data_IF_699976773291
#
_entry.id   IF_699976773291
#
_cell.length_a   1.000
_cell.length_b   1.000
_cell.length_c   1.000
_cell.angle_alpha   90.00
_cell.angle_beta   90.00
_cell.angle_gamma   90.00
#
_symmetry.space_group_name_H-M   'P 1'
#
loop_
_entity.id
_entity.type
_entity.pdbx_description
1 polymer ?
#
# COMPACT_ATOMS: atom_id res chain seq x y z
N UNK A 1 2.23 17.07 -21.23
CA UNK A 1 2.31 17.76 -19.84
C UNK A 1 1.34 18.66 -20.43
N UNK A 2 0.52 19.22 -20.88
CA UNK A 2 -0.57 20.07 -20.55
C UNK A 2 -1.73 19.76 -20.03
N UNK A 3 -2.17 18.91 -20.38
CA UNK A 3 -3.21 18.16 -19.23
C UNK A 3 -2.79 18.12 -17.63
N UNK A 4 -2.20 17.43 -17.67
CA UNK A 4 -1.70 17.79 -15.89
C UNK A 4 -1.57 18.99 -15.27
N UNK A 5 -1.26 20.19 -16.10
CA UNK A 5 -1.28 21.57 -15.85
C UNK A 5 -2.53 22.33 -15.60
N UNK A 6 -3.43 21.65 -16.62
CA UNK A 6 -5.09 22.47 -16.57
C UNK A 6 -5.71 21.15 -15.50
N UNK A 7 -5.62 20.03 -15.02
CA UNK A 7 -5.69 19.11 -13.87
C UNK A 7 -5.45 20.12 -12.75
N UNK A 8 -4.28 20.54 -12.85
CA UNK A 8 -3.64 21.14 -11.79
C UNK A 8 -4.30 22.48 -11.56
N UNK A 9 -4.50 23.25 -12.43
CA UNK A 9 -5.02 24.67 -12.42
C UNK A 9 -6.81 24.32 -12.06
N UNK A 10 -7.76 23.50 -12.63
CA UNK A 10 -8.61 23.55 -12.07
C UNK A 10 -9.38 22.71 -10.84
N UNK A 11 -8.38 21.99 -10.23
CA UNK A 11 -8.03 21.16 -9.32
C UNK A 11 -7.90 21.94 -8.14
N UNK A 12 -7.00 22.93 -8.44
CA UNK A 12 -6.60 24.56 -7.59
C UNK A 12 -6.71 25.60 -8.12
N UNK A 13 -7.55 26.00 -8.03
CA UNK A 13 -8.29 27.66 -8.06
C UNK A 13 -7.10 28.47 -8.15
N UNK A 14 -6.54 29.48 -8.52
CA UNK A 14 -5.29 30.17 -8.76
C UNK A 14 -5.72 31.15 -7.43
N UNK A 15 -6.60 31.05 -6.62
CA UNK A 15 -6.61 31.83 -5.55
C UNK A 15 -7.48 31.33 -4.49
N UNK A 16 -7.53 30.31 -4.26
CA UNK A 16 -7.47 29.00 -3.18
C UNK A 16 -6.02 28.58 -2.54
N UNK A 17 -4.56 29.81 -2.45
CA UNK A 17 -4.02 29.64 -1.86
C UNK A 17 -4.10 30.19 -0.38
N UNK A 18 -5.11 28.94 0.34
CA UNK A 18 -5.51 29.70 1.60
C UNK A 18 -4.15 29.02 2.42
N UNK A 19 -3.37 30.60 2.89
CA UNK A 19 -2.24 30.12 3.48
C UNK A 19 -2.69 30.34 5.36
N UNK A 20 -1.41 29.76 6.20
CA UNK A 20 -1.71 29.47 7.35
C UNK A 20 -2.11 30.50 8.42
N UNK A 21 -2.36 31.84 7.62
CA UNK A 21 -2.67 32.97 8.14
C UNK A 21 -4.02 33.67 7.89
N UNK A 22 -4.33 33.02 6.81
CA UNK A 22 -5.96 33.21 6.47
C UNK A 22 -6.63 32.08 7.34
N UNK A 23 -6.11 31.14 7.87
CA UNK A 23 -6.21 29.89 8.29
C UNK A 23 -6.54 30.21 9.82
N UNK A 24 -5.70 31.05 10.36
CA UNK A 24 -5.95 31.95 11.74
C UNK A 24 -6.93 33.04 12.09
N UNK A 25 -6.84 33.58 10.87
CA UNK A 25 -8.21 34.76 10.93
C UNK A 25 -9.53 33.77 10.46
N UNK A 26 -9.63 32.89 10.08
CA UNK A 26 -11.24 31.66 9.73
C UNK A 26 -11.23 31.43 11.04
N UNK A 27 -10.24 30.56 11.82
CA UNK A 27 -10.43 30.17 13.32
C UNK A 27 -10.79 31.44 14.14
N UNK A 28 -10.38 32.38 14.41
CA UNK A 28 -10.63 33.20 14.75
C UNK A 28 -12.22 33.49 14.54
N UNK A 29 -12.58 34.17 13.22
CA UNK A 29 -14.10 34.24 13.28
C UNK A 29 -14.60 33.31 13.12
N UNK A 30 -14.37 31.93 13.49
CA UNK A 30 -15.35 30.66 13.26
C UNK A 30 -15.35 30.89 14.89
N UNK A 31 -14.32 30.98 16.03
CA UNK A 31 -14.80 31.13 17.21
C UNK A 31 -16.09 32.20 17.76
N UNK A 32 -16.02 32.97 17.02
CA UNK A 32 -17.11 34.30 17.24
C UNK A 32 -18.06 33.32 16.72
N UNK A 33 -18.55 32.87 15.39
CA UNK A 33 -19.96 32.21 15.12
C UNK A 33 -19.97 30.90 16.04
N UNK A 34 -18.92 30.26 16.83
CA UNK A 34 -19.45 29.30 18.09
C UNK A 34 -19.48 29.77 19.23
N UNK A 35 -18.75 31.13 19.85
CA UNK A 35 -19.49 31.71 20.77
C UNK A 35 -20.90 32.09 20.81
N UNK A 36 -21.37 32.30 19.96
CA UNK A 36 -22.89 33.08 19.54
C UNK A 36 -23.77 31.89 19.17
N UNK A 37 -24.25 30.37 19.49
CA UNK A 37 -24.27 29.55 18.46
C UNK A 37 -25.47 29.15 19.18
N UNK A 38 -25.60 29.94 19.92
CA UNK A 38 -27.05 30.07 20.72
C UNK A 38 -27.84 31.51 20.52
N UNK A 39 -27.75 32.23 19.67
CA UNK A 39 -27.98 34.04 19.67
C UNK A 39 -27.98 33.87 17.92
N UNK A 40 -28.88 34.76 17.66
CA UNK A 40 -30.00 35.25 16.39
C UNK A 40 -28.52 36.18 16.15
N UNK A 41 -28.13 36.92 16.60
CA UNK A 41 -27.09 37.98 16.29
C UNK A 41 -25.88 38.25 17.15
N UNK A 42 -24.81 38.81 16.32
CA UNK A 42 -23.57 39.32 17.25
C UNK A 42 -23.16 40.42 16.81
N UNK A 43 -22.71 40.45 18.39
CA UNK A 43 -22.07 42.02 18.33
C UNK A 43 -21.06 42.35 17.04
N UNK A 44 -21.00 43.42 16.25
CA UNK A 44 -20.59 43.64 15.21
C UNK A 44 -18.82 44.03 15.82
N UNK A 45 -19.03 45.17 16.82
CA UNK A 45 -17.75 44.90 18.09
C UNK A 45 -16.80 43.79 18.24
N UNK A 46 -17.35 42.42 18.46
CA UNK A 46 -16.52 41.79 18.04
C UNK A 46 -15.60 41.32 16.94
N UNK A 47 -16.67 41.10 15.60
CA UNK A 47 -16.04 40.97 14.16
C UNK A 47 -14.84 42.19 14.41
N UNK A 48 -15.09 43.08 14.64
CA UNK A 48 -14.19 44.72 14.77
C UNK A 48 -13.10 44.39 14.89
N UNK A 49 -13.22 43.69 16.63
CA UNK A 49 -12.33 43.43 17.25
C UNK A 49 -11.17 42.41 16.74
N UNK A 50 -11.71 41.67 16.16
CA UNK A 50 -10.47 40.63 15.12
C UNK A 50 -9.83 41.18 14.08
N UNK A 51 -10.69 41.91 13.50
CA UNK A 51 -10.03 42.52 12.36
C UNK A 51 -9.19 43.75 12.91
N UNK A 52 -9.18 44.46 13.59
CA UNK A 52 -8.59 45.68 14.48
C UNK A 52 -7.24 44.59 15.12
N UNK A 53 -7.20 43.36 15.16
CA UNK A 53 -5.59 42.96 15.85
C UNK A 53 -5.19 42.70 14.70
N UNK A 54 -5.11 43.06 13.86
CA UNK A 54 -4.38 42.86 12.32
C UNK A 54 -4.03 44.21 11.56
N UNK A 55 -2.22 44.37 10.98
CA UNK A 55 -1.88 45.43 10.71
C UNK A 55 -1.06 45.40 9.57
N UNK A 56 -1.12 46.03 8.28
CA UNK A 56 -0.31 45.73 7.07
C UNK A 56 1.09 45.66 7.70
N UNK A 57 1.12 44.78 7.11
CA UNK A 57 3.34 44.23 7.04
C UNK A 57 3.90 45.61 7.17
N UNK A 58 4.69 46.23 7.98
CA UNK A 58 5.73 47.24 7.39
C UNK A 58 6.78 47.30 6.46
N UNK A 59 6.84 47.52 5.26
CA UNK A 59 7.81 47.63 4.71
C UNK A 59 7.67 47.43 2.91
N UNK A 60 8.44 47.15 2.43
CA UNK A 60 8.68 47.02 1.05
C UNK A 60 7.91 45.83 0.20
N UNK A 61 7.44 45.67 -1.12
CA UNK A 61 6.10 44.74 -1.34
C UNK A 61 7.20 43.14 -1.43
N UNK A 62 8.22 43.27 -1.61
CA UNK A 62 9.35 42.01 -1.94
C UNK A 62 9.06 41.06 -0.21
N UNK A 63 8.92 41.83 0.32
CA UNK A 63 8.92 41.14 2.14
C UNK A 63 7.67 39.91 1.78
N UNK A 64 6.72 39.91 1.61
CA UNK A 64 5.49 39.42 1.05
C UNK A 64 6.22 37.83 -0.29
N UNK A 65 7.33 37.82 -0.60
CA UNK A 65 8.15 36.52 -0.99
C UNK A 65 8.11 35.83 -0.78
N UNK A 66 7.46 34.08 -0.20
CA UNK A 66 7.65 33.19 0.02
C UNK A 66 9.53 32.97 0.56
N UNK A 67 10.25 33.17 -0.55
CA UNK A 67 11.62 32.83 0.31
C UNK A 67 12.43 33.76 1.05
N UNK A 68 11.87 34.99 0.99
CA UNK A 68 12.20 36.26 1.35
C UNK A 68 11.51 35.89 3.11
N UNK A 69 10.57 35.78 3.40
CA UNK A 69 9.93 35.36 4.79
C UNK A 69 10.39 34.20 5.32
N UNK A 70 10.57 32.79 4.55
CA UNK A 70 11.40 31.85 5.31
C UNK A 70 13.00 32.58 5.42
N UNK A 71 13.68 33.29 5.28
CA UNK A 71 15.20 34.26 4.90
C UNK A 71 14.79 34.83 6.31
N UNK A 72 14.11 35.84 6.44
CA UNK A 72 13.93 36.72 7.16
C UNK A 72 13.11 36.31 8.99
N UNK A 73 12.96 35.15 8.87
CA UNK A 73 12.12 34.32 9.56
C UNK A 73 11.15 35.19 10.11
N UNK A 74 10.36 36.03 9.41
CA UNK A 74 8.95 36.90 9.26
C UNK A 74 7.43 36.26 9.82
N UNK A 75 7.30 34.66 9.78
CA UNK A 75 6.43 33.88 10.35
C UNK A 75 6.31 34.00 11.78
N UNK A 76 8.22 33.61 12.57
CA UNK A 76 8.52 32.88 13.82
C UNK A 76 8.36 34.93 14.06
N UNK A 77 8.82 35.82 13.97
CA UNK A 77 8.76 36.97 14.54
C UNK A 77 6.86 37.82 14.44
N UNK A 78 6.03 37.07 13.43
CA UNK A 78 4.65 37.59 13.54
C UNK A 78 3.90 36.52 14.72
N UNK A 79 4.61 35.35 15.13
CA UNK A 79 4.07 34.76 15.93
C UNK A 79 4.38 35.05 17.23
N UNK A 80 5.42 35.54 17.41
CA UNK A 80 5.92 36.19 19.19
C UNK A 80 5.35 37.12 19.09
N UNK A 81 4.75 37.99 18.63
CA UNK A 81 4.37 39.63 18.01
C UNK A 81 2.91 39.21 18.71
N UNK A 82 2.50 37.89 18.38
CA UNK A 82 0.96 38.05 18.42
C UNK A 82 0.71 37.22 20.05
N UNK A 83 2.15 36.37 20.69
CA UNK A 83 1.56 36.40 22.28
C UNK A 83 2.02 37.04 23.03
N UNK A 84 2.68 38.04 22.15
CA UNK A 84 3.20 39.44 23.27
C UNK A 84 1.67 40.45 23.38
N UNK A 85 0.89 40.31 22.50
CA UNK A 85 -0.01 41.04 22.88
C UNK A 85 -0.31 42.02 21.54
N UNK A 86 0.82 42.04 20.65
CA UNK A 86 1.13 42.77 19.68
C UNK A 86 -0.23 42.58 18.78
N UNK A 87 -0.52 43.59 17.31
CA UNK A 87 -1.06 43.23 16.10
C UNK A 87 -0.27 42.68 15.25
N UNK A 88 -0.87 41.32 14.59
CA UNK A 88 -0.72 40.59 14.03
C UNK A 88 -0.43 40.91 12.52
N UNK A 89 0.76 41.07 11.85
CA UNK A 89 0.76 41.56 10.40
C UNK A 89 0.21 40.69 9.22
N UNK A 90 -0.31 41.35 8.71
CA UNK A 90 -1.27 40.85 7.06
C UNK A 90 0.39 41.05 6.27
N UNK A 91 1.32 39.08 6.46
CA UNK A 91 2.15 39.85 5.42
C UNK A 91 2.30 39.06 4.28
N UNK A 92 0.92 38.46 3.74
CA UNK A 92 0.42 38.22 2.55
C UNK A 92 -1.15 38.63 2.21
N UNK A 93 -0.59 38.96 0.72
CA UNK A 93 -1.92 39.30 0.02
C UNK A 93 -2.77 38.57 0.06
N UNK A 94 -2.93 37.59 0.07
CA UNK A 94 -4.13 36.86 0.15
C UNK A 94 -4.68 37.12 1.63
N UNK A 95 -4.19 36.69 2.84
CA UNK A 95 -4.14 37.42 3.76
C UNK A 95 -5.09 38.40 4.22
N UNK A 96 -4.53 39.22 3.35
CA UNK A 96 -4.93 40.73 3.18
C UNK A 96 -6.34 41.35 2.12
N UNK A 97 -6.15 40.23 1.29
CA UNK A 97 -7.50 40.59 0.59
C UNK A 97 -8.75 39.74 1.23
N UNK A 98 -8.33 38.80 1.87
CA UNK A 98 -9.61 38.16 2.78
C UNK A 98 -9.84 39.19 4.06
N UNK A 99 -8.80 39.64 4.64
CA UNK A 99 -9.59 40.90 5.74
C UNK A 99 -10.13 41.68 5.25
N UNK A 100 -10.03 42.49 3.77
CA UNK A 100 -10.38 43.53 3.27
C UNK A 100 -11.72 43.01 2.89
N UNK A 101 -12.11 41.98 2.16
CA UNK A 101 -13.35 41.64 2.29
C UNK A 101 -14.22 41.60 3.41
N UNK A 102 -13.92 40.80 4.21
CA UNK A 102 -14.44 40.80 5.53
C UNK A 102 -14.76 42.45 6.26
N UNK A 103 -13.59 43.25 6.32
CA UNK A 103 -14.30 44.60 6.28
C UNK A 103 -14.92 45.41 5.95
N UNK A 104 -14.89 45.48 4.48
CA UNK A 104 -15.94 45.80 3.72
C UNK A 104 -17.75 45.29 3.41
N UNK A 105 -17.30 43.55 3.78
CA UNK A 105 -18.27 42.99 4.27
C UNK A 105 -19.37 43.74 5.79
N UNK A 106 -18.68 44.04 6.58
CA UNK A 106 -18.80 44.91 7.72
C UNK A 106 -19.52 46.17 7.65
N UNK A 107 -19.26 46.67 6.83
CA UNK A 107 -19.24 48.62 6.32
C UNK A 107 -20.24 48.50 5.76
N UNK A 108 -20.44 47.38 4.63
CA UNK A 108 -22.06 47.32 3.89
C UNK A 108 -22.69 46.58 4.60
N UNK A 109 -22.66 45.86 5.81
CA UNK A 109 -23.89 45.27 6.37
C UNK A 109 -24.03 47.03 8.29
N UNK A 110 -23.41 47.50 8.02
CA UNK A 110 -23.66 48.75 8.35
C UNK A 110 -24.60 49.84 7.87
N UNK A 111 -24.44 49.82 6.42
CA UNK A 111 -25.27 50.63 5.54
C UNK A 111 -26.26 49.93 5.12
N UNK A 112 -26.66 48.97 4.95
CA UNK A 112 -28.31 47.96 5.20
C UNK A 112 -28.87 48.40 5.78
N UNK A 113 -29.09 48.25 7.25
CA UNK A 113 -29.85 48.61 7.76
C UNK A 113 -30.36 49.91 7.81
N UNK A 114 -29.70 51.02 7.79
CA UNK A 114 -30.60 52.18 7.56
C UNK A 114 -31.91 52.39 6.16
N UNK A 115 -31.58 51.33 5.24
CA UNK A 115 -32.38 51.36 4.71
C UNK A 115 -34.21 50.60 4.62
N UNK A 116 -34.21 50.00 5.46
CA UNK A 116 -35.10 49.25 6.46
C UNK A 116 -35.59 50.61 7.36
N UNK A 117 -34.98 51.83 7.37
CA UNK A 117 -35.48 52.58 8.28
C UNK A 117 -36.75 53.10 7.82
N UNK A 118 -36.86 53.19 5.97
CA UNK A 118 -37.87 53.89 5.52
C UNK A 118 -39.08 52.92 5.56
N UNK A 119 -39.44 51.78 5.99
CA UNK A 119 -40.46 50.83 5.94
C UNK A 119 -41.02 51.08 7.42
N UNK A 120 -40.26 50.85 8.68
CA UNK A 120 -40.81 51.16 9.72
C UNK A 120 -41.13 52.11 10.09
N UNK A 121 -40.18 53.04 10.27
CA UNK A 121 -40.55 54.47 11.04
C UNK A 121 -41.56 55.26 10.64
N UNK A 122 -42.69 54.76 9.84
CA UNK A 122 -43.47 55.50 9.37
C UNK A 122 -44.74 55.12 10.28
N UNK A 123 -44.87 54.04 10.58
CA UNK A 123 -46.21 53.95 12.00
C UNK A 123 -45.81 54.24 13.57
N UNK A 124 -44.57 54.70 13.98
CA UNK A 124 -44.44 54.71 15.33
C UNK A 124 -44.91 56.22 15.64
N UNK A 125 -45.53 56.19 17.04
CA UNK A 125 -45.71 57.25 17.61
C UNK A 125 -45.01 58.05 18.44
N UNK A 126 -45.14 59.13 18.86
CA UNK A 126 -43.68 59.75 19.57
C UNK A 126 -43.05 59.95 20.71
N UNK A 127 -43.99 59.11 21.63
CA UNK A 127 -43.16 58.61 22.44
C UNK A 127 -42.58 57.34 23.01
N UNK A 128 -42.50 56.47 22.09
CA UNK A 128 -41.98 55.15 21.79
C UNK A 128 -40.09 55.56 21.85
N UNK A 129 -40.43 57.13 21.08
CA UNK A 129 -38.98 56.74 20.36
C UNK A 129 -37.50 56.97 21.01
N UNK A 130 -37.58 57.36 22.27
CA UNK A 130 -36.34 57.47 23.08
C UNK A 130 -35.86 56.26 23.85
N UNK A 131 -36.72 55.51 24.28
CA UNK A 131 -36.20 54.17 24.58
C UNK A 131 -36.24 53.16 23.62
N UNK A 132 -36.59 53.71 22.30
CA UNK A 132 -36.49 52.36 21.21
C UNK A 132 -34.83 52.88 20.60
N UNK A 133 -34.68 54.60 20.97
CA UNK A 133 -33.54 55.34 20.16
C UNK A 133 -32.23 53.84 20.54
N UNK A 134 -32.12 53.78 22.05
CA UNK A 134 -31.25 52.93 22.57
C UNK A 134 -31.34 51.25 21.88
N UNK A 135 -32.28 50.64 22.38
CA UNK A 135 -32.53 49.36 22.37
C UNK A 135 -31.99 49.15 20.18
N UNK A 136 -32.18 50.32 19.14
CA UNK A 136 -32.20 50.33 18.10
C UNK A 136 -30.73 50.92 17.38
N UNK A 137 -30.08 51.37 18.83
CA UNK A 137 -28.69 51.65 18.26
C UNK A 137 -27.67 50.48 18.77
N UNK A 138 -28.35 49.56 19.99
CA UNK A 138 -27.89 48.19 20.14
C UNK A 138 -28.47 47.45 18.96
N UNK A 139 -29.31 47.17 17.93
CA UNK A 139 -29.34 46.55 17.12
C UNK A 139 -28.72 46.99 15.70
N UNK A 140 -28.09 48.41 15.85
CA UNK A 140 -27.70 48.57 14.64
C UNK A 140 -26.00 48.41 14.87
N UNK A 141 -25.66 48.17 16.18
CA UNK A 141 -24.74 47.49 16.54
C UNK A 141 -24.42 45.71 16.13
N UNK A 142 -25.06 45.01 15.72
CA UNK A 142 -25.40 43.92 15.57
C UNK A 142 -25.94 43.33 14.22
N UNK A 143 -25.42 42.29 14.03
CA UNK A 143 -25.46 41.45 12.62
C UNK A 143 -25.90 39.98 12.76
N UNK A 144 -26.41 39.19 11.64
CA UNK A 144 -27.24 38.62 12.10
C UNK A 144 -26.46 37.61 11.29
N UNK A 145 -26.37 36.00 12.39
CA UNK A 145 -25.72 34.93 12.56
C UNK A 145 -25.40 34.39 11.11
N UNK A 146 -26.78 33.79 10.80
CA UNK A 146 -26.73 33.42 9.57
C UNK A 146 -25.92 34.05 8.58
N UNK A 147 -26.38 35.54 8.25
CA UNK A 147 -25.72 36.11 7.21
C UNK A 147 -23.91 36.11 7.56
N UNK A 148 -23.57 36.47 8.79
CA UNK A 148 -22.26 35.91 8.73
C UNK A 148 -21.80 34.59 8.33
N UNK A 149 -22.24 33.66 8.70
CA UNK A 149 -21.74 32.36 8.61
C UNK A 149 -21.79 31.71 7.27
N UNK A 150 -23.29 32.06 6.03
CA UNK A 150 -22.90 32.09 5.20
C UNK A 150 -22.30 32.67 3.89
N UNK A 151 -21.84 33.89 4.09
CA UNK A 151 -21.27 35.25 3.45
C UNK A 151 -20.19 35.25 3.74
N UNK A 152 -19.28 35.21 4.94
CA UNK A 152 -18.37 35.30 5.44
C UNK A 152 -17.36 33.56 5.33
N UNK A 153 -18.68 33.15 6.47
CA UNK A 153 -17.90 31.63 6.83
C UNK A 153 -17.69 30.72 6.18
N UNK A 154 -18.47 30.46 5.05
CA UNK A 154 -18.70 29.34 4.15
C UNK A 154 -17.46 29.70 2.99
N UNK A 155 -17.13 30.76 2.96
CA UNK A 155 -15.95 30.53 1.58
C UNK A 155 -14.91 30.12 1.99
N UNK A 156 -14.55 30.49 3.79
CA UNK A 156 -13.43 30.12 4.25
C UNK A 156 -13.17 28.46 4.41
N UNK A 157 -14.50 28.18 4.75
CA UNK A 157 -14.95 26.63 5.34
C UNK A 157 -14.14 25.52 3.63
N UNK A 158 -15.05 26.10 2.79
CA UNK A 158 -14.79 25.51 1.38
C UNK A 158 -13.56 25.20 1.15
N UNK A 159 -12.56 26.38 1.28
CA UNK A 159 -11.34 26.10 1.05
C UNK A 159 -9.92 25.71 1.80
N UNK A 160 -10.82 25.65 2.92
CA UNK A 160 -10.27 24.57 4.13
C UNK A 160 -10.39 23.57 3.73
N UNK A 161 -11.25 22.83 3.23
CA UNK A 161 -11.83 21.49 2.54
C UNK A 161 -10.85 21.01 2.06
N UNK A 162 -11.17 22.15 0.98
CA UNK A 162 -9.76 21.57 -0.45
C UNK A 162 -8.33 21.18 0.17
N UNK A 163 -8.40 22.41 0.57
CA UNK A 163 -6.76 22.21 1.38
C UNK A 163 -6.36 21.24 2.03
N UNK A 164 -7.49 20.20 2.85
CA UNK A 164 -6.68 19.40 3.89
C UNK A 164 -7.00 18.04 2.31
N UNK A 165 -8.02 18.27 2.13
CA UNK A 165 -7.95 17.02 0.49
C UNK A 165 -6.24 16.96 -0.02
N UNK A 166 -5.96 18.11 -0.34
CA UNK A 166 -5.40 18.52 -0.99
C UNK A 166 -3.94 17.86 -0.13
N UNK A 167 -3.94 18.17 1.10
CA UNK A 167 -2.48 17.41 1.93
C UNK A 167 -3.16 16.14 1.86
N UNK A 168 -3.75 15.70 2.09
CA UNK A 168 -3.93 14.27 2.13
C UNK A 168 -3.67 13.42 0.88
N UNK A 169 -4.45 13.85 -0.16
CA UNK A 169 -3.78 13.42 -1.49
C UNK A 169 -2.09 13.69 -1.48
N UNK A 170 -1.45 14.65 -1.19
CA UNK A 170 0.01 14.75 -1.12
C UNK A 170 0.64 13.67 -0.49
N UNK A 171 0.01 13.62 0.38
CA UNK A 171 0.44 12.51 1.71
C UNK A 171 0.25 11.52 0.98
N UNK A 172 -0.66 10.83 0.49
CA UNK A 172 -1.05 9.53 -0.17
C UNK A 172 -0.18 9.57 -0.66
N UNK A 173 0.08 10.31 -2.28
CA UNK A 173 1.04 10.26 -2.90
C UNK A 173 2.40 9.82 -2.74
N UNK A 174 3.15 10.47 -1.48
CA UNK A 174 4.37 10.59 -0.97
C UNK A 174 4.34 8.98 0.06
N UNK A 175 3.13 8.45 0.37
CA UNK A 175 3.75 7.22 0.81
C UNK A 175 3.36 5.87 -0.16
N UNK A 176 2.83 6.30 -1.13
CA UNK A 176 2.77 5.39 -2.70
C UNK A 176 3.96 5.47 -3.12
N UNK A 177 4.97 6.26 -3.43
CA UNK A 177 5.84 7.18 -3.56
C UNK A 177 6.95 5.66 -2.85
N UNK A 178 7.14 6.55 -1.11
CA UNK A 178 7.77 5.28 -0.21
C UNK A 178 7.57 3.65 -0.34
N UNK A 179 5.98 3.34 -0.72
CA UNK A 179 6.09 1.77 -0.61
C UNK A 179 6.35 1.55 -1.96
N UNK A 180 6.84 2.40 -3.72
CA UNK A 180 7.34 1.66 -4.63
C UNK A 180 9.15 2.11 -3.81
N UNK A 181 9.51 3.03 -3.71
CA UNK A 181 10.97 2.77 -3.36
C UNK A 181 10.97 1.66 -2.40
N UNK A 182 10.68 1.39 -1.53
CA UNK A 182 10.32 0.36 -0.30
C UNK A 182 10.42 -1.05 -1.20
N UNK A 183 9.88 -1.41 -1.95
CA UNK A 183 9.50 -2.66 -3.19
C UNK A 183 10.89 -2.63 -3.84
N UNK A 184 11.37 -1.51 -4.58
CA UNK A 184 12.90 -1.77 -5.22
C UNK A 184 14.32 -1.61 -4.14
N UNK A 185 14.08 -1.36 -3.38
CA UNK A 185 15.66 -1.19 -2.77
C UNK A 185 15.10 -2.20 -1.14
N UNK A 186 14.13 -2.92 -0.85
CA UNK A 186 14.13 -3.93 0.18
C UNK A 186 15.31 -4.37 0.43
N UNK A 187 16.34 -4.67 -0.18
CA UNK A 187 17.81 -5.61 -0.13
C UNK A 187 18.62 -4.41 0.95
N UNK A 188 17.98 -3.10 0.59
CA UNK A 188 19.25 -2.28 1.10
C UNK A 188 18.22 -1.47 2.70
N UNK A 189 17.14 -1.74 2.16
CA UNK A 189 16.60 -1.26 3.55
C UNK A 189 16.98 -2.60 4.74
N UNK A 190 16.80 -4.02 4.10
CA UNK A 190 17.12 -4.47 5.55
C UNK A 190 18.23 -4.57 5.55
N UNK A 191 19.74 -4.51 4.90
CA UNK A 191 21.18 -4.23 5.19
C UNK A 191 21.12 -2.94 5.92
N UNK A 192 20.32 -2.04 5.74
CA UNK A 192 20.39 -0.64 6.48
C UNK A 192 19.70 -1.26 8.34
N UNK A 193 18.90 -1.81 7.94
CA UNK A 193 17.92 -2.53 9.37
C UNK A 193 19.06 -3.73 10.04
N UNK A 194 19.22 -4.60 9.68
CA UNK A 194 20.61 -5.25 10.07
C UNK A 194 21.67 -5.06 10.25
N UNK A 195 21.99 -3.64 9.93
CA UNK A 195 23.63 -3.79 9.93
C UNK A 195 24.05 -2.19 10.80
N UNK A 196 22.93 -1.16 10.91
CA UNK A 196 22.93 0.05 11.37
C UNK A 196 21.95 -0.06 12.70
N UNK A 197 20.67 -0.66 12.71
CA UNK A 197 19.84 -0.43 13.44
C UNK A 197 19.97 -1.51 14.80
N UNK A 198 20.06 -2.52 14.24
CA UNK A 198 20.01 -3.89 14.76
C UNK A 198 22.09 -4.09 15.08
N UNK A 199 22.69 -3.47 14.75
CA UNK A 199 23.91 -3.66 14.55
C UNK A 199 24.66 -4.61 14.12
N UNK A 200 24.04 -5.73 13.62
CA UNK A 200 25.04 -7.07 13.85
C UNK A 200 26.09 -6.93 12.71
N UNK A 201 27.11 -8.32 13.23
CA UNK A 201 27.91 -8.53 12.17
C UNK A 201 27.58 -9.59 11.13
N UNK A 202 28.73 -10.09 10.28
CA UNK A 202 28.60 -11.03 9.58
C UNK A 202 27.67 -12.51 9.95
N UNK A 203 28.54 -12.84 11.05
CA UNK A 203 27.91 -13.92 11.75
C UNK A 203 26.41 -14.11 12.16
N UNK A 204 26.28 -12.92 12.44
CA UNK A 204 25.01 -13.11 13.31
C UNK A 204 23.62 -12.89 12.12
N UNK A 205 24.37 -11.93 11.08
CA UNK A 205 23.05 -11.68 9.53
C UNK A 205 22.97 -12.98 9.02
N UNK A 206 24.16 -14.10 8.97
CA UNK A 206 24.55 -15.48 8.49
C UNK A 206 23.03 -16.40 9.65
N UNK A 207 23.63 -16.05 10.52
CA UNK A 207 22.37 -16.89 11.37
C UNK A 207 20.80 -16.38 11.38
N UNK A 208 20.42 -15.14 11.36
CA UNK A 208 19.15 -14.48 11.21
C UNK A 208 18.81 -14.93 9.81
N UNK A 209 19.37 -15.05 8.41
CA UNK A 209 18.90 -15.54 7.35
C UNK A 209 18.95 -17.43 7.26
N UNK A 210 19.66 -17.88 8.16
CA UNK A 210 19.86 -19.45 8.02
C UNK A 210 18.16 -19.82 8.96
N UNK A 211 17.55 -18.57 9.59
CA UNK A 211 16.31 -18.89 10.26
C UNK A 211 15.14 -18.76 9.36
N UNK A 212 15.71 -17.46 7.99
CA UNK A 212 14.68 -17.18 7.14
C UNK A 212 14.89 -18.75 6.39
N UNK A 213 15.57 -18.99 6.10
CA UNK A 213 15.94 -20.76 4.74
C UNK A 213 15.02 -21.20 6.03
N UNK A 214 14.81 -21.75 7.09
CA UNK A 214 14.37 -22.11 7.82
C UNK A 214 12.65 -22.26 7.54
N UNK A 215 12.16 -21.50 7.75
CA UNK A 215 10.74 -20.83 7.33
C UNK A 215 10.29 -21.40 6.20
N UNK A 216 11.43 -21.57 5.02
CA UNK A 216 10.90 -21.80 3.39
C UNK A 216 11.12 -23.78 3.63
N UNK A 217 11.36 -24.45 4.97
CA UNK A 217 11.36 -25.77 4.69
C UNK A 217 10.48 -26.44 5.77
N UNK A 218 9.52 -25.23 6.26
CA UNK A 218 8.49 -25.93 6.96
C UNK A 218 7.44 -26.40 6.38
N UNK A 219 7.34 -27.76 6.21
CA UNK A 219 6.05 -28.74 5.36
C UNK A 219 5.70 -29.66 6.56
N UNK A 220 5.38 -29.84 6.99
CA UNK A 220 4.42 -30.88 8.37
C UNK A 220 3.61 -32.03 7.24
N UNK A 221 4.07 -33.46 7.60
CA UNK A 221 3.20 -34.21 6.68
C UNK A 221 2.59 -34.88 7.95
N UNK A 222 1.09 -34.68 7.37
CA UNK A 222 0.01 -35.28 8.52
C UNK A 222 0.47 -36.42 8.83
N UNK A 223 0.18 -36.91 10.36
CA UNK A 223 0.71 -38.34 10.99
C UNK A 223 0.15 -39.55 10.12
N UNK A 224 -1.57 -39.05 9.60
CA UNK A 224 -1.73 -40.25 8.84
C UNK A 224 -1.01 -41.00 7.97
N UNK A 225 -0.43 -40.14 7.23
CA UNK A 225 0.52 -40.39 5.97
C UNK A 225 2.12 -39.97 5.95
N UNK A 226 2.53 -40.54 7.34
CA UNK A 226 4.15 -40.43 7.89
C UNK A 226 5.04 -41.40 7.28
N UNK A 227 4.17 -42.48 7.12
CA UNK A 227 4.70 -43.99 6.58
C UNK A 227 4.19 -44.27 5.12
N UNK A 228 4.16 -43.25 4.44
CA UNK A 228 3.33 -43.29 2.77
C UNK A 228 4.30 -42.26 2.28
N UNK A 229 4.36 -40.84 2.85
CA UNK A 229 5.21 -39.94 2.03
C UNK A 229 6.22 -39.88 2.56
N UNK A 230 6.93 -39.72 1.65
CA UNK A 230 8.94 -38.74 2.55
C UNK A 230 8.86 -37.08 2.93
N UNK A 231 9.30 -36.38 3.93
CA UNK A 231 9.32 -35.58 3.93
C UNK A 231 9.44 -34.52 2.66
N UNK A 232 8.71 -33.50 2.49
CA UNK A 232 8.97 -32.66 1.54
C UNK A 232 10.25 -32.10 0.88
N UNK A 233 11.03 -31.62 2.09
CA UNK A 233 12.13 -31.16 2.05
C UNK A 233 13.11 -31.59 3.57
N UNK A 234 14.46 -31.96 3.28
CA UNK A 234 15.14 -32.58 4.06
C UNK A 234 16.35 -32.03 4.11
N UNK A 235 16.99 -31.95 5.39
CA UNK A 235 18.35 -31.19 5.72
C UNK A 235 19.56 -32.65 5.65
N UNK A 236 20.35 -32.06 4.84
CA UNK A 236 21.66 -33.45 5.00
C UNK A 236 22.67 -32.31 4.67
N UNK A 237 23.89 -33.18 4.90
CA UNK A 237 25.53 -32.73 4.75
C UNK A 237 25.85 -33.15 3.52
N UNK A 238 26.55 -32.29 2.75
CA UNK A 238 27.17 -32.67 1.44
C UNK A 238 28.69 -33.62 1.63
N UNK A 239 29.11 -33.89 0.08
CA UNK A 239 30.20 -34.52 0.92
C UNK A 239 31.13 -33.60 1.28
N UNK A 240 31.13 -32.46 0.73
CA UNK A 240 32.30 -31.22 1.68
C UNK A 240 32.10 -31.35 3.05
N UNK A 241 30.48 -31.72 3.50
CA UNK A 241 30.59 -31.29 5.25
C UNK A 241 29.56 -30.48 5.24
N UNK A 242 29.17 -29.51 4.18
CA UNK A 242 28.27 -28.67 4.12
C UNK A 242 26.56 -28.84 4.80
N UNK A 243 26.62 -28.25 5.33
CA UNK A 243 24.86 -28.36 5.73
C UNK A 243 23.79 -28.01 4.41
N UNK A 244 23.27 -28.78 3.97
CA UNK A 244 22.30 -28.50 2.91
C UNK A 244 21.19 -28.71 2.96
N UNK A 245 20.11 -28.32 2.06
CA UNK A 245 18.84 -28.50 2.14
C UNK A 245 18.40 -28.94 0.54
N UNK A 246 17.48 -30.32 0.60
CA UNK A 246 17.28 -30.66 -0.68
C UNK A 246 15.33 -31.13 -0.68
N UNK A 247 14.39 -31.06 -1.65
CA UNK A 247 13.56 -31.33 -1.75
C UNK A 247 13.64 -32.56 -2.29
N UNK A 248 12.46 -33.40 -1.91
CA UNK A 248 11.90 -34.75 -1.74
C UNK A 248 10.91 -34.83 -3.44
N UNK A 249 11.49 -35.25 -4.74
CA UNK A 249 10.29 -35.12 -5.36
C UNK A 249 9.96 -36.63 -5.66
N UNK A 250 8.40 -36.56 -5.80
CA UNK A 250 8.13 -38.05 -5.43
C UNK A 250 7.62 -38.27 -7.12
N UNK A 251 7.48 -39.54 -6.97
CA UNK A 251 6.95 -40.43 -8.61
C UNK A 251 5.47 -41.36 -7.98
N UNK A 252 4.53 -40.86 -8.00
CA UNK A 252 3.50 -41.43 -7.59
C UNK A 252 3.10 -42.11 -8.99
N UNK A 253 2.65 -43.57 -9.00
CA UNK A 253 1.92 -44.03 -10.09
C UNK A 253 0.77 -44.70 -9.75
N UNK A 254 -0.40 -44.44 -11.27
CA UNK A 254 -1.94 -44.91 -10.39
C UNK A 254 -1.23 -46.78 -10.96
N UNK A 255 -1.38 -47.76 -10.49
CA UNK A 255 -1.01 -49.57 -10.64
C UNK A 255 -2.13 -49.90 -11.99
N UNK A 256 -3.50 -49.47 -11.50
CA UNK A 256 -4.37 -49.87 -12.60
C UNK A 256 -4.31 -49.35 -13.64
N UNK A 257 -3.91 -48.44 -13.78
CA UNK A 257 -3.38 -46.84 -15.22
C UNK A 257 -2.57 -47.06 -15.61
N UNK A 258 -1.80 -46.53 -16.96
CA UNK A 258 -0.53 -46.03 -17.46
C UNK A 258 -0.29 -44.23 -16.94
N UNK A 259 -0.58 -43.86 -16.12
CA UNK A 259 -0.79 -42.37 -15.19
C UNK A 259 0.47 -42.47 -14.33
N UNK A 260 1.31 -41.64 -14.40
CA UNK A 260 2.15 -41.39 -13.24
C UNK A 260 2.18 -39.68 -12.94
N UNK A 261 2.42 -39.64 -11.71
CA UNK A 261 2.67 -38.13 -11.51
C UNK A 261 3.94 -38.05 -10.84
N UNK A 262 4.47 -36.41 -11.24
CA UNK A 262 5.52 -36.53 -10.55
C UNK A 262 5.47 -35.34 -10.03
N UNK A 263 5.59 -35.31 -8.75
CA UNK A 263 4.86 -34.36 -7.48
C UNK A 263 6.86 -33.43 -7.55
N UNK A 264 6.60 -32.33 -7.61
CA UNK A 264 7.96 -31.36 -7.07
C UNK A 264 7.46 -30.39 -6.44
N UNK A 265 8.45 -30.59 -4.83
CA UNK A 265 8.28 -29.49 -4.10
C UNK A 265 9.20 -28.37 -4.36
N UNK A 266 8.37 -27.11 -4.26
CA UNK A 266 9.17 -26.01 -4.84
C UNK A 266 8.89 -25.19 -3.86
N UNK A 267 10.00 -24.49 -3.25
CA UNK A 267 10.59 -23.27 -2.33
C UNK A 267 10.01 -21.95 -2.66
N UNK A 268 9.87 -21.08 -1.91
CA UNK A 268 9.59 -19.80 -2.76
C UNK A 268 10.68 -19.11 -2.85
N UNK A 269 12.42 -19.27 -1.90
CA UNK A 269 13.38 -18.69 -2.19
C UNK A 269 14.24 -19.91 -3.00
N UNK A 270 15.51 -19.83 -3.55
CA UNK A 270 16.41 -20.63 -3.98
C UNK A 270 17.69 -20.27 -5.21
N UNK A 271 18.47 -20.73 -5.44
CA UNK A 271 19.35 -21.08 -6.17
C UNK A 271 18.77 -20.68 -7.67
N UNK A 272 19.27 -20.60 -8.76
CA UNK A 272 18.83 -20.44 -10.15
C UNK A 272 18.77 -21.73 -10.71
N UNK A 273 20.00 -22.67 -10.45
CA UNK A 273 20.19 -24.06 -10.45
C UNK A 273 19.08 -24.69 -10.13
N UNK A 274 18.56 -24.89 -9.21
CA UNK A 274 17.52 -25.26 -8.70
C UNK A 274 16.61 -25.42 -9.66
N UNK A 275 15.83 -24.25 -9.61
CA UNK A 275 14.36 -24.10 -10.38
C UNK A 275 14.36 -24.37 -12.23
N UNK A 276 15.85 -24.01 -12.74
CA UNK A 276 16.08 -24.74 -14.33
C UNK A 276 16.32 -26.13 -14.33
N UNK A 277 16.63 -26.68 -13.39
CA UNK A 277 16.27 -28.30 -12.99
C UNK A 277 14.95 -28.54 -12.59
N UNK A 278 14.55 -28.19 -12.41
CA UNK A 278 12.32 -27.95 -12.35
C UNK A 278 12.04 -27.95 -13.47
N UNK A 279 12.33 -26.39 -14.53
CA UNK A 279 11.78 -26.54 -15.62
C UNK A 279 12.80 -27.59 -16.65
N UNK A 280 13.67 -28.21 -16.52
CA UNK A 280 14.38 -29.21 -17.34
C UNK A 280 13.18 -30.65 -17.65
N UNK A 281 12.88 -31.07 -16.28
CA UNK A 281 11.93 -31.95 -16.07
C UNK A 281 10.78 -32.19 -16.13
N UNK A 282 10.21 -30.28 -16.40
CA UNK A 282 8.83 -30.42 -16.86
C UNK A 282 8.53 -30.20 -18.11
N UNK A 283 9.67 -29.80 -18.93
CA UNK A 283 9.74 -29.66 -20.25
C UNK A 283 9.21 -31.24 -20.67
N UNK A 284 9.90 -32.44 -20.36
CA UNK A 284 10.03 -33.63 -20.99
C UNK A 284 8.49 -34.29 -20.34
N UNK A 285 8.03 -33.82 -19.74
CA UNK A 285 6.52 -34.34 -18.85
C UNK A 285 5.13 -34.30 -19.98
N UNK A 286 4.66 -35.30 -20.40
CA UNK A 286 3.06 -35.07 -21.08
C UNK A 286 1.75 -33.65 -20.40
N UNK A 287 2.07 -33.20 -19.72
CA UNK A 287 1.53 -31.98 -18.90
C UNK A 287 1.95 -31.80 -17.83
N UNK A 288 1.83 -30.24 -17.38
CA UNK A 288 2.00 -29.63 -16.20
C UNK A 288 1.01 -28.90 -15.47
N UNK A 289 0.54 -29.06 -14.48
CA UNK A 289 -0.01 -28.50 -13.64
C UNK A 289 0.69 -27.83 -12.54
N UNK A 290 0.31 -26.32 -12.35
CA UNK A 290 1.47 -25.22 -11.82
C UNK A 290 0.73 -25.02 -10.89
N UNK A 291 1.08 -24.21 -9.29
CA UNK A 291 0.39 -23.29 -8.46
C UNK A 291 0.71 -21.84 -9.21
N UNK A 292 0.14 -21.19 -9.39
CA UNK A 292 0.47 -19.75 -10.34
C UNK A 292 -1.08 -18.93 -9.92
N UNK A 293 -0.37 -17.60 -10.41
CA UNK A 293 -1.95 -16.66 -9.84
C UNK A 293 -2.48 -16.53 -11.47
N UNK A 294 -4.32 -17.20 -11.47
CA UNK A 294 -4.94 -17.08 -12.86
C UNK A 294 -4.57 -15.45 -13.22
N UNK A 295 -4.64 -15.92 -14.68
CA UNK A 295 -4.44 -14.74 -15.62
C UNK A 295 -5.20 -13.65 -15.81
N UNK A 296 -6.36 -13.90 -15.06
CA UNK A 296 -7.24 -12.60 -14.78
C UNK A 296 -6.75 -11.55 -13.92
N UNK A 297 -5.83 -12.35 -12.91
CA UNK A 297 -5.51 -11.45 -11.59
C UNK A 297 -3.83 -11.33 -11.91
N UNK A 298 -3.57 -11.66 -13.10
CA UNK A 298 -1.54 -11.88 -13.04
C UNK A 298 -1.51 -10.07 -13.58
N UNK A 299 -2.18 -9.14 -14.42
CA UNK A 299 -2.19 -7.83 -14.46
C UNK A 299 -2.41 -6.98 -13.29
N UNK A 300 -3.07 -7.82 -12.37
CA UNK A 300 -2.73 -7.25 -10.81
C UNK A 300 -1.63 -7.13 -9.82
N UNK A 301 -0.74 -8.18 -10.83
CA UNK A 301 0.21 -7.94 -10.14
C UNK A 301 1.11 -6.99 -10.65
N UNK A 302 2.42 -6.19 -9.64
CA UNK A 302 3.17 -4.92 -9.89
C UNK A 302 4.02 -5.77 -10.84
N UNK A 303 4.51 -5.55 -12.14
CA UNK A 303 4.63 -5.78 -13.71
C UNK A 303 6.69 -6.29 -13.10
N UNK A 304 6.80 -7.59 -13.37
CA UNK A 304 8.11 -7.94 -13.28
C UNK A 304 8.90 -7.70 -14.21
N UNK A 305 8.78 -6.21 -14.73
CA UNK A 305 9.54 -5.64 -15.19
C UNK A 305 10.01 -4.40 -14.36
N UNK A 306 9.24 -4.32 -13.17
CA UNK A 306 9.72 -3.37 -12.51
C UNK A 306 10.82 -4.10 -10.94
N UNK A 307 10.44 -5.48 -11.25
CA UNK A 307 11.90 -6.33 -10.04
C UNK A 307 12.36 -6.82 -10.69
N UNK A 308 13.91 -6.54 -11.46
CA UNK A 308 14.62 -7.15 -12.24
C UNK A 308 15.22 -8.24 -11.12
N UNK A 309 14.98 -9.59 -11.70
CA UNK A 309 15.23 -10.69 -10.66
C UNK A 309 17.10 -11.05 -10.70
N UNK A 310 17.39 -10.12 -9.39
CA UNK A 310 18.99 -9.82 -8.68
C UNK A 310 19.59 -11.66 -8.66
N UNK A 311 20.87 -11.36 -9.04
CA UNK A 311 21.30 -12.62 -9.43
C UNK A 311 21.41 -14.00 -8.43
N UNK A 312 21.05 -13.69 -7.36
CA UNK A 312 20.51 -14.88 -6.29
C UNK A 312 19.93 -14.08 -5.48
N UNK A 313 18.76 -14.75 -5.08
CA UNK A 313 17.77 -14.17 -3.91
C UNK A 313 16.83 -13.67 -4.50
N UNK A 314 15.86 -14.22 -4.43
CA UNK A 314 14.21 -13.94 -4.64
C UNK A 314 13.76 -13.37 -5.94
N UNK A 315 12.21 -13.95 -5.61
CA UNK A 315 11.40 -14.79 -5.25
C UNK A 315 10.54 -15.26 -6.36
N UNK A 316 10.17 -17.02 -6.07
CA UNK A 316 9.22 -18.13 -7.01
C UNK A 316 7.78 -17.67 -7.62
N UNK A 317 7.79 -15.81 -7.26
CA UNK A 317 7.03 -15.67 -8.30
C UNK A 317 7.36 -15.50 -9.86
N UNK A 318 8.90 -15.54 -10.06
CA UNK A 318 9.58 -16.45 -10.95
C UNK A 318 9.42 -17.74 -11.36
N UNK A 319 8.83 -18.52 -10.54
CA UNK A 319 8.18 -20.21 -11.04
C UNK A 319 7.12 -19.83 -11.70
N UNK A 320 6.10 -18.96 -11.34
CA UNK A 320 4.63 -18.35 -12.08
C UNK A 320 5.26 -17.88 -13.35
N UNK A 321 6.05 -16.82 -13.87
CA UNK A 321 6.01 -16.15 -14.61
C UNK A 321 7.29 -16.85 -15.96
N UNK A 322 8.39 -17.27 -15.23
CA UNK A 322 9.35 -17.69 -15.92
C UNK A 322 9.25 -19.08 -16.22
N UNK A 323 8.06 -20.06 -15.92
CA UNK A 323 7.85 -21.13 -16.38
C UNK A 323 7.88 -20.72 -17.66
N UNK A 324 6.88 -20.18 -17.61
CA UNK A 324 5.85 -19.71 -18.68
C UNK A 324 6.83 -19.01 -20.00
N UNK A 325 7.78 -18.23 -19.50
CA UNK A 325 8.88 -17.58 -20.61
C UNK A 325 9.79 -18.88 -21.16
N UNK A 326 10.13 -20.11 -20.03
CA UNK A 326 11.15 -21.35 -20.61
C UNK A 326 10.20 -21.99 -21.16
N UNK A 327 9.25 -22.18 -21.14
CA UNK A 327 7.65 -23.10 -21.79
C UNK A 327 7.68 -22.65 -23.23
N UNK A 328 7.22 -21.69 -22.69
CA UNK A 328 6.84 -20.79 -24.75
C UNK A 328 7.67 -21.00 -25.24
N UNK A 329 9.45 -21.66 -25.22
CA UNK A 329 9.78 -21.93 -26.14
C UNK A 329 9.83 -23.32 -26.05
N UNK A 330 9.05 -24.56 -25.85
CA UNK A 330 8.52 -25.40 -25.94
C UNK A 330 7.19 -25.24 -27.10
N UNK A 331 6.74 -25.84 -27.94
CA UNK A 331 5.36 -25.94 -28.81
C UNK A 331 4.34 -26.78 -28.22
N UNK A 332 4.18 -26.69 -26.61
CA UNK A 332 3.26 -26.68 -25.89
C UNK A 332 2.23 -26.47 -25.38
N UNK A 333 1.16 -26.39 -25.12
CA UNK A 333 0.19 -25.17 -25.02
C UNK A 333 0.71 -24.98 -23.22
N UNK A 334 0.17 -23.34 -22.90
CA UNK A 334 1.58 -23.19 -21.80
C UNK A 334 0.48 -23.57 -20.75
N UNK A 335 1.31 -24.17 -19.39
CA UNK A 335 0.81 -24.35 -17.98
C UNK A 335 -0.01 -24.02 -17.60
N UNK A 336 -1.34 -24.96 -17.42
CA UNK A 336 -2.61 -24.20 -16.53
C UNK A 336 -1.96 -23.89 -15.11
N UNK A 337 -2.09 -22.60 -14.75
CA UNK A 337 -1.81 -21.57 -13.89
C UNK A 337 -2.91 -21.98 -12.41
N UNK A 338 -2.54 -22.26 -11.71
CA UNK A 338 -3.98 -21.97 -10.25
C UNK A 338 -3.82 -21.01 -9.23
N UNK A 339 -4.68 -20.34 -8.98
CA UNK A 339 -4.22 -19.08 -8.15
C UNK A 339 -3.34 -19.14 -6.35
N UNK A 340 -2.13 -19.25 -6.66
CA UNK A 340 -1.77 -18.62 -5.72
C UNK A 340 -2.14 -17.88 -4.58
N UNK A 341 -2.69 -17.65 -4.12
CA UNK A 341 -3.39 -16.31 -3.31
C UNK A 341 -4.23 -15.72 -2.25
N UNK A 342 -4.08 -16.42 -1.01
CA UNK A 342 -4.61 -15.85 0.42
C UNK A 342 -6.45 -15.34 -0.29
N UNK A 343 -6.80 -15.78 1.35
CA UNK A 343 -8.14 -14.77 1.68
C UNK A 343 -8.61 -14.12 1.05
N UNK A 344 -9.78 -14.13 0.53
CA UNK A 344 -10.83 -13.17 -0.11
C UNK A 344 -11.19 -11.86 0.75
N UNK A 345 -10.29 -10.88 1.76
CA UNK A 345 -10.40 -10.14 2.98
C UNK A 345 -9.80 -9.10 2.58
N UNK A 346 -10.73 -7.99 3.04
CA UNK A 346 -10.17 -6.88 2.69
C UNK A 346 -8.69 -6.61 3.38
N UNK A 347 -8.63 -7.30 4.64
CA UNK A 347 -7.17 -6.90 5.06
C UNK A 347 -5.84 -7.94 4.91
N UNK A 348 -6.45 -8.97 3.77
CA UNK A 348 -5.37 -9.53 3.22
C UNK A 348 -5.72 -8.44 2.17
N UNK A 349 -6.04 -8.19 0.72
CA UNK A 349 -6.10 -6.76 0.36
C UNK A 349 -5.18 -5.81 0.88
N UNK A 350 -5.55 -5.65 1.78
CA UNK A 350 -4.64 -3.98 2.64
C UNK A 350 -3.14 -4.46 2.65
N UNK A 351 -2.79 -5.38 2.98
CA UNK A 351 -1.64 -5.96 3.68
C UNK A 351 -0.90 -6.61 2.09
N UNK A 352 -1.45 -7.06 1.17
CA UNK A 352 -0.91 -7.39 -0.22
C UNK A 352 -0.50 -6.07 -1.18
N UNK A 353 -1.10 -4.52 -0.71
CA UNK A 353 -1.16 -3.29 -0.80
C UNK A 353 0.33 -2.54 -0.12
N UNK A 354 0.50 -2.86 0.69
CA UNK A 354 1.41 -2.50 1.99
C UNK A 354 2.69 -2.95 2.11
N UNK A 355 2.28 -4.05 1.98
CA UNK A 355 3.71 -4.62 1.89
C UNK A 355 4.46 -5.35 1.16
N UNK A 356 5.31 -4.73 0.44
CA UNK A 356 6.41 -5.72 -0.93
C UNK A 356 6.66 -7.06 -0.88
N UNK A 357 6.37 -7.23 -2.52
CA UNK A 357 5.95 -8.60 -2.51
C UNK A 357 7.23 -9.54 -1.75
N UNK A 358 8.16 -8.98 -2.19
CA UNK A 358 9.96 -9.15 -1.33
C UNK A 358 9.68 -9.33 -0.32
N UNK A 359 9.61 -8.96 0.13
CA UNK A 359 9.38 -9.04 1.68
C UNK A 359 8.30 -10.44 2.41
N UNK A 360 7.24 -10.48 1.72
CA UNK A 360 6.29 -11.55 1.95
C UNK A 360 6.93 -12.73 1.65
N UNK A 361 7.48 -12.86 0.36
CA UNK A 361 8.42 -14.04 -0.19
C UNK A 361 9.22 -14.15 0.38
N UNK A 362 10.04 -13.91 1.00
CA UNK A 362 11.81 -14.22 1.60
C UNK A 362 11.69 -14.72 3.00
N UNK A 363 10.78 -13.14 3.36
CA UNK A 363 10.93 -12.64 5.34
C UNK A 363 9.81 -13.78 6.01
N UNK A 364 8.36 -13.79 5.18
CA UNK A 364 7.92 -14.13 5.08
C UNK A 364 6.68 -15.24 4.63
N UNK A 365 7.83 -16.15 3.97
CA UNK A 365 6.82 -17.21 2.67
C UNK A 365 5.29 -17.91 3.35
N UNK A 366 5.07 -17.72 4.44
CA UNK A 366 3.88 -18.13 5.18
C UNK A 366 2.77 -17.49 4.10
N UNK A 367 2.41 -16.01 4.38
CA UNK A 367 1.88 -15.25 4.03
C UNK A 367 1.62 -15.21 2.27
N UNK A 368 2.22 -16.35 1.35
CA UNK A 368 2.41 -16.22 0.07
C UNK A 368 2.15 -17.64 0.06
N UNK A 369 2.67 -18.55 1.03
CA UNK A 369 1.96 -20.33 0.41
C UNK A 369 0.27 -19.92 0.32
N UNK A 370 -0.05 -21.11 -0.60
CA UNK A 370 -1.09 -21.35 -0.86
C UNK A 370 -1.98 -22.24 0.49
N UNK A 371 -3.68 -21.90 0.93
CA UNK A 371 -4.07 -22.17 1.72
C UNK A 371 -5.23 -23.42 1.66
N UNK A 372 -5.10 -23.78 2.62
CA UNK A 372 -5.22 -25.70 2.31
C UNK A 372 -6.95 -25.65 1.76
N UNK A 373 -7.46 -24.86 1.08
CA UNK A 373 -8.77 -24.08 0.49
C UNK A 373 -8.46 -24.22 -0.48
N UNK A 374 -7.11 -23.21 -1.30
CA UNK A 374 -6.87 -23.86 -2.72
C UNK A 374 -5.66 -25.19 -2.89
N UNK A 375 -5.26 -24.99 -1.93
CA UNK A 375 -5.14 -26.89 -2.21
C UNK A 375 -5.81 -27.69 -2.61
N UNK A 376 -7.06 -27.72 -2.22
CA UNK A 376 -8.06 -29.02 -2.27
C UNK A 376 -9.05 -28.57 -3.61
N UNK A 377 -8.88 -27.22 -3.76
CA UNK A 377 -9.54 -26.96 -5.11
C UNK A 377 -8.18 -27.31 -6.37
N UNK A 378 -7.16 -26.84 -6.23
CA UNK A 378 -6.04 -27.73 -6.85
C UNK A 378 -6.22 -28.83 -7.19
N UNK A 379 -6.48 -29.63 -5.47
CA UNK A 379 -6.52 -30.90 -6.38
C UNK A 379 -7.97 -31.58 -7.19
N UNK A 380 -8.41 -30.60 -6.91
CA UNK A 380 -9.87 -30.75 -7.41
C UNK A 380 -9.45 -31.23 -9.01
N UNK A 381 -8.60 -30.01 -9.28
CA UNK A 381 -8.59 -29.93 -10.90
C UNK A 381 -7.34 -30.72 -11.38
N UNK A 382 -6.40 -30.83 -10.37
CA UNK A 382 -5.41 -32.04 -10.66
C UNK A 382 -6.09 -33.71 -10.93
N UNK A 383 -7.27 -33.71 -10.22
CA UNK A 383 -8.22 -34.91 -10.20
C UNK A 383 -8.96 -35.13 -11.29
N UNK A 384 -9.45 -33.54 -12.45
CA UNK A 384 -9.92 -34.09 -13.19
C UNK A 384 -9.22 -33.99 -14.87
N UNK A 385 -7.55 -33.86 -14.57
CA UNK A 385 -6.41 -33.93 -15.63
C UNK A 385 -6.41 -35.36 -15.40
N UNK A 386 -5.79 -35.96 -14.31
CA UNK A 386 -5.49 -37.13 -14.22
C UNK A 386 -6.84 -37.91 -15.06
N UNK A 387 -8.09 -38.24 -14.69
CA UNK A 387 -9.39 -38.72 -15.16
C UNK A 387 -9.27 -38.49 -16.79
N UNK A 388 -9.29 -37.06 -17.38
CA UNK A 388 -9.11 -37.00 -18.74
C UNK A 388 -7.63 -37.70 -19.55
N UNK A 389 -6.97 -37.87 -18.78
CA UNK A 389 -5.59 -38.47 -19.24
C UNK A 389 -5.88 -40.23 -19.25
N UNK A 390 -6.24 -40.69 -18.24
CA UNK A 390 -7.14 -42.06 -18.11
C UNK A 390 -7.76 -42.37 -19.06
N UNK A 391 -9.16 -41.77 -19.24
CA UNK A 391 -9.85 -41.35 -20.70
C UNK A 391 -9.21 -41.47 -22.02
N UNK A 392 -7.97 -40.59 -22.03
CA UNK A 392 -7.76 -40.63 -23.29
C UNK A 392 -6.40 -42.04 -23.49
N UNK A 393 -5.80 -42.71 -22.27
CA UNK A 393 -5.15 -43.71 -22.48
C UNK A 393 -5.89 -44.96 -22.90
N UNK A 394 -7.16 -44.96 -22.43
CA UNK A 394 -7.77 -45.93 -22.30
C UNK A 394 -8.30 -46.22 -24.18
N UNK A 395 -8.69 -45.20 -24.54
CA UNK A 395 -8.92 -45.00 -26.16
C UNK A 395 -8.22 -45.09 -27.18
N UNK A 396 -6.64 -44.84 -26.60
CA UNK A 396 -5.76 -45.22 -27.78
C UNK A 396 -5.70 -46.72 -27.80
N UNK A 397 -5.84 -47.45 -26.82
CA UNK A 397 -5.80 -48.94 -26.85
C UNK A 397 -4.66 -48.98 -26.04
N UNK A 398 -4.48 -48.91 -24.97
CA UNK A 398 -2.67 -49.21 -24.22
C UNK A 398 -1.77 -49.35 -25.09
N UNK A 399 -0.90 -47.41 -25.12
CA UNK A 399 0.16 -47.36 -25.79
C UNK A 399 1.16 -46.71 -25.10
N UNK A 400 1.16 -45.94 -24.06
CA UNK A 400 2.27 -44.97 -23.49
C UNK A 400 1.92 -44.61 -22.25
N UNK A 401 2.81 -44.53 -21.47
CA UNK A 401 2.67 -43.85 -19.76
C UNK A 401 3.28 -42.63 -19.74
N UNK A 402 1.81 -41.61 -19.77
CA UNK A 402 1.63 -40.60 -20.04
C UNK A 402 2.05 -39.92 -17.86
N UNK A 403 2.85 -38.69 -18.04
CA UNK A 403 3.90 -38.46 -17.13
C UNK A 403 3.16 -36.97 -16.60
N UNK A 404 2.42 -36.72 -16.19
CA UNK A 404 2.01 -35.56 -15.20
C UNK A 404 2.89 -34.56 -14.61
N UNK A 405 3.53 -33.26 -15.29
CA UNK A 405 4.86 -32.87 -14.00
C UNK A 405 3.71 -31.73 -12.88
N UNK A 406 3.77 -31.52 -11.32
CA UNK A 406 3.18 -31.28 -10.46
C UNK A 406 4.31 -30.44 -9.26
N UNK A 407 4.78 -29.00 -10.22
CA UNK A 407 5.40 -28.06 -9.45
C UNK A 407 4.63 -27.36 -8.37
N UNK A 408 4.75 -27.77 -7.32
CA UNK A 408 3.74 -27.27 -6.58
C UNK A 408 4.49 -26.38 -4.77
N UNK A 409 4.05 -24.93 -4.44
CA UNK A 409 4.89 -24.70 -3.30
C UNK A 409 5.16 -25.84 -1.96
N UNK A 410 6.43 -25.91 -1.67
CA UNK A 410 6.63 -27.12 -0.45
C UNK A 410 5.50 -27.21 0.09
N UNK A 411 4.55 -26.17 0.96
CA UNK A 411 3.85 -25.97 2.14
C UNK A 411 2.82 -26.56 2.48
N UNK A 412 2.37 -26.91 0.67
CA UNK A 412 0.95 -27.65 0.51
C UNK A 412 1.15 -28.64 -0.55
N UNK A 413 2.09 -29.08 -0.93
CA UNK A 413 2.46 -30.03 -1.84
C UNK A 413 2.32 -31.51 -1.25
N UNK A 414 2.17 -31.54 -0.35
CA UNK A 414 2.04 -32.80 0.63
C UNK A 414 0.63 -32.90 0.71
N UNK A 415 -0.51 -32.15 1.09
CA UNK A 415 -1.76 -32.55 0.95
C UNK A 415 -2.05 -32.74 -0.51
N UNK A 416 -1.82 -32.40 -1.70
CA UNK A 416 -1.71 -33.02 -3.01
C UNK A 416 -1.39 -34.40 -2.90
N UNK A 417 0.02 -34.88 -2.66
CA UNK A 417 0.48 -35.61 -2.13
C UNK A 417 -0.54 -36.98 -1.68
N UNK A 418 -1.19 -36.59 -0.45
CA UNK A 418 -1.60 -37.10 0.27
C UNK A 418 -3.06 -37.58 -0.47
N UNK A 419 -3.61 -36.56 -1.55
CA UNK A 419 -4.92 -36.37 -1.71
C UNK A 419 -4.68 -37.67 -3.33
N UNK A 420 -3.44 -37.94 -3.96
CA UNK A 420 -3.29 -38.59 -4.86
C UNK A 420 -3.00 -40.23 -4.26
N UNK A 421 -2.65 -40.09 -3.01
CA UNK A 421 -2.39 -41.83 -2.41
C UNK A 421 -3.66 -41.92 -1.98
N UNK A 422 -4.85 -41.26 -1.35
CA UNK A 422 -6.45 -41.55 -0.90
C UNK A 422 -6.84 -41.98 -2.67
N UNK A 423 -6.60 -41.84 -3.42
CA UNK A 423 -7.33 -41.67 -4.65
C UNK A 423 -6.63 -42.80 -5.68
N UNK A 424 -5.65 -43.54 -4.94
CA UNK A 424 -5.26 -45.10 -4.61
C UNK A 424 -3.86 -45.12 -5.73
N UNK A 425 -2.89 -44.03 -5.88
CA UNK A 425 -1.74 -43.61 -6.47
C UNK A 425 -0.85 -44.16 -5.17
N UNK A 426 0.52 -44.63 -5.55
CA UNK A 426 1.44 -45.41 -4.73
C UNK A 426 2.87 -44.86 -5.48
N UNK A 427 3.58 -44.14 -3.82
CA UNK A 427 4.70 -43.85 -4.23
C UNK A 427 5.59 -45.12 -4.95
N UNK A 428 6.11 -45.17 -6.46
CA UNK A 428 7.22 -45.66 -6.40
C UNK A 428 9.09 -45.10 -6.28
N UNK A 429 8.74 -44.08 -6.54
CA UNK A 429 10.31 -43.84 -6.68
C UNK A 429 10.19 -42.20 -5.76
N UNK A 430 11.69 -41.82 -5.43
CA UNK A 430 11.41 -40.42 -4.46
C UNK A 430 13.02 -40.04 -5.23
N UNK A 431 13.00 -39.06 -5.44
CA UNK A 431 14.16 -38.67 -6.39
C UNK A 431 14.54 -37.20 -5.22
N UNK A 432 15.62 -37.05 -4.79
CA UNK A 432 16.49 -35.56 -4.20
C UNK A 432 17.04 -35.07 -5.51
N UNK A 433 16.05 -33.63 -4.94
CA UNK A 433 16.75 -32.66 -5.97
C UNK A 433 17.48 -31.45 -4.82
N UNK A 434 18.98 -31.17 -5.10
CA UNK A 434 19.37 -30.50 -4.11
C UNK A 434 18.82 -29.10 -4.48
N UNK A 435 18.42 -27.97 -3.52
CA UNK A 435 17.87 -26.86 -3.25
C UNK A 435 18.34 -25.69 -3.12
N UNK A 436 19.32 -25.79 -1.83
CA UNK A 436 20.84 -24.56 -2.02
C UNK A 436 21.43 -24.97 -0.49
N UNK A 437 22.23 -24.58 -0.24
CA UNK A 437 23.28 -24.49 1.01
C UNK A 437 22.68 -24.05 2.28
N UNK A 438 22.68 -24.34 3.41
CA UNK A 438 21.65 -23.86 4.76
C UNK A 438 21.87 -22.65 5.03
N UNK A 439 23.44 -21.74 4.59
CA UNK A 439 23.84 -20.57 4.79
C UNK A 439 23.90 -19.56 3.60
N UNK A 440 23.67 -19.82 2.53
CA UNK A 440 23.83 -19.67 1.23
C UNK A 440 23.13 -17.92 1.01
N UNK A 441 21.59 -17.73 1.61
CA UNK A 441 21.38 -16.64 1.23
C UNK A 441 21.75 -15.60 2.62
N UNK A 442 22.34 -15.91 3.12
CA UNK A 442 23.09 -15.09 4.65
C UNK A 442 24.72 -14.63 3.94
N UNK A 443 25.31 -15.35 3.25
CA UNK A 443 26.78 -15.42 2.66
C UNK A 443 26.23 -14.42 1.65
N UNK A 444 25.57 -14.95 0.53
CA UNK A 444 25.47 -14.29 -0.67
C UNK A 444 24.99 -12.61 -0.11
N UNK A 445 23.77 -12.62 0.71
CA UNK A 445 23.69 -11.12 1.38
C UNK A 445 24.86 -10.21 2.04
N UNK A 446 25.84 -10.97 2.84
CA UNK A 446 26.84 -10.24 3.24
C UNK A 446 28.24 -9.94 2.23
N UNK A 447 27.94 -10.79 0.68
CA UNK A 447 29.40 -10.56 0.40
C UNK A 447 28.34 -9.29 -0.75
N UNK A 448 26.90 -9.69 -1.07
CA UNK A 448 26.77 -8.56 -1.98
C UNK A 448 26.77 -6.90 -1.16
N UNK A 449 26.56 -7.15 -0.18
CA UNK A 449 26.91 -5.47 1.12
C UNK A 449 28.68 -5.03 1.44
N UNK A 450 29.37 -6.43 0.90
CA UNK A 450 30.39 -6.37 1.33
C UNK A 450 30.57 -6.17 2.88
N UNK A 451 30.21 -6.54 3.53
CA UNK A 451 30.09 -7.03 4.92
C UNK A 451 31.47 -7.53 5.26
N UNK A 452 32.64 -7.26 6.08
CA UNK A 452 33.60 -8.43 6.41
C UNK A 452 33.82 -8.92 7.62
N UNK A 453 34.35 -9.67 7.58
CA UNK A 453 33.96 -10.83 8.72
C UNK A 453 33.85 -10.78 10.25
#
# INVERSE_FOLDING_TARGET
>A
MRTMLEIYRHSFPKRLRFDRASQLLYAQCYSINKRYRGRKYIPRKVIRDVLDSYVPMPGAPWLQLPIVRHVLLIRLINGVRGLQGGKSWLYNRNVEEEHRKIAEWLGKAAKTFPAHRGTFAAHASTSAKQGSAAAQAMLEAMVEREQFEREVLRNFHVATVYQRAMRLGFLLVVVLCCLVYASLHTDNLVYWYLRYWRRYRRREIVEYFRGITLLHTVAEVPPAYASLLPPPCVRYNDAAGDACYAVNMVELVLPQHSVTVMAIPCPQAGERVFFAQVGSIAEVCDGIIMEGVSFDNIDKLVPAAFFPLKSNTFPALGLHHRFLDILRNSSAEPPMLYPAGADVGWGATIMRAVIPYELRCIYNPTELSATKGEARIGWGHVRQVVEEMIADAAAQGGGEKRVLCLPWTLNQIVNIEASLVKYGFKVRNVYRLHWQREDHIGEHFCDYFSIPE
#
